data_IF_553303827172
#
_entry.id   IF_553303827172
#
_cell.length_a   1.000
_cell.length_b   1.000
_cell.length_c   1.000
_cell.angle_alpha   90.00
_cell.angle_beta   90.00
_cell.angle_gamma   90.00
#
_symmetry.space_group_name_H-M   'P 1'
#
loop_
_entity.id
_entity.type
_entity.pdbx_description
1 polymer ?
#
# COMPACT_ATOMS: atom_id res chain seq x y z
N UNK A 1 -46.30 66.54 5.04
CA UNK A 1 -46.63 65.42 4.57
C UNK A 1 -46.03 64.90 3.53
N UNK A 2 -44.66 64.62 4.14
CA UNK A 2 -43.04 64.05 2.82
C UNK A 2 -42.27 63.48 3.97
N UNK A 3 -42.90 62.70 4.69
CA UNK A 3 -42.15 62.06 6.34
C UNK A 3 -42.06 60.04 5.97
N UNK A 4 -43.31 60.55 5.60
CA UNK A 4 -43.75 58.54 5.83
C UNK A 4 -43.24 57.84 4.47
N UNK A 5 -43.71 58.43 3.43
CA UNK A 5 -43.00 57.58 1.97
C UNK A 5 -41.66 57.63 2.14
N UNK A 6 -40.48 57.85 2.39
CA UNK A 6 -39.55 57.41 2.68
C UNK A 6 -39.13 56.36 3.92
N UNK A 7 -40.35 56.16 4.49
CA UNK A 7 -40.10 55.43 5.17
C UNK A 7 -40.07 53.89 5.07
N UNK A 8 -41.38 54.03 4.23
CA UNK A 8 -41.36 52.60 3.99
C UNK A 8 -41.14 52.05 2.22
N UNK A 9 -40.43 53.39 1.54
CA UNK A 9 -39.25 52.33 0.58
C UNK A 9 -37.91 51.69 1.56
N UNK A 10 -37.68 52.15 2.10
CA UNK A 10 -36.48 51.69 3.27
C UNK A 10 -36.79 50.49 3.54
N UNK A 11 -37.99 50.01 3.64
CA UNK A 11 -38.49 48.94 4.26
C UNK A 11 -38.72 48.00 3.20
N UNK A 12 -38.82 48.26 2.03
CA UNK A 12 -39.47 47.60 0.93
C UNK A 12 -37.97 46.94 0.25
N UNK A 13 -36.88 48.20 0.18
CA UNK A 13 -35.56 48.21 -0.28
C UNK A 13 -34.52 46.45 0.78
N UNK A 14 -34.94 47.62 2.19
CA UNK A 14 -34.24 45.75 3.08
C UNK A 14 -34.97 44.61 3.29
N UNK A 15 -36.38 44.52 2.86
CA UNK A 15 -36.65 42.89 2.61
C UNK A 15 -36.52 42.28 1.50
N UNK A 16 -36.28 43.33 0.55
CA UNK A 16 -35.89 42.67 -1.30
C UNK A 16 -34.18 42.47 -0.42
N UNK A 17 -33.37 42.95 -0.34
CA UNK A 17 -32.21 42.67 -0.05
C UNK A 17 -31.87 41.32 0.81
N UNK A 18 -32.92 41.02 1.94
CA UNK A 18 -33.19 40.03 3.46
C UNK A 18 -33.22 38.98 2.03
N UNK A 19 -34.38 38.86 0.98
CA UNK A 19 -34.57 38.10 0.21
C UNK A 19 -33.78 37.82 -0.61
N UNK A 20 -33.02 38.27 -0.86
CA UNK A 20 -32.36 38.05 -2.49
C UNK A 20 -31.17 37.57 -1.82
N UNK A 21 -30.33 37.86 -0.40
CA UNK A 21 -29.08 37.37 0.24
C UNK A 21 -29.61 35.45 1.07
N UNK A 22 -30.86 35.98 1.22
CA UNK A 22 -31.60 34.49 1.33
C UNK A 22 -31.69 33.47 0.65
N UNK A 23 -31.80 33.44 -0.72
CA UNK A 23 -31.56 32.75 -1.63
C UNK A 23 -30.29 32.52 -2.14
N UNK A 24 -29.30 32.65 -1.77
CA UNK A 24 -27.77 32.65 -2.14
C UNK A 24 -27.65 31.30 -1.28
N UNK A 25 -27.70 31.11 0.01
CA UNK A 25 -27.43 30.08 0.86
C UNK A 25 -28.48 28.47 0.70
N UNK A 26 -28.53 28.10 -0.68
CA UNK A 26 -29.03 27.26 -0.64
C UNK A 26 -27.41 26.29 -1.35
N UNK A 27 -26.14 26.36 -0.58
CA UNK A 27 -25.45 25.03 -0.44
C UNK A 27 -26.03 23.95 -0.49
N UNK A 28 -26.58 22.72 -1.28
CA UNK A 28 -26.83 22.37 -1.11
C UNK A 28 -25.08 21.42 -0.93
N UNK A 29 -25.72 20.80 0.23
CA UNK A 29 -24.46 19.94 1.05
C UNK A 29 -24.31 18.40 -0.34
N UNK A 30 -23.30 18.27 -1.06
CA UNK A 30 -23.33 17.07 -1.78
C UNK A 30 -22.34 16.91 -1.18
N UNK A 31 -23.00 15.07 0.02
CA UNK A 31 -22.08 14.42 0.18
C UNK A 31 -21.16 13.78 -1.14
N UNK A 32 -19.84 14.15 -1.10
CA UNK A 32 -18.81 13.43 -1.96
C UNK A 32 -18.84 11.97 -1.21
N UNK A 33 -19.50 11.05 -1.79
CA UNK A 33 -18.95 9.69 -0.99
C UNK A 33 -17.49 9.89 -0.65
N UNK A 34 -17.09 9.47 0.52
CA UNK A 34 -15.60 9.32 1.01
C UNK A 34 -15.20 7.98 0.33
N UNK A 35 -14.55 7.73 -0.91
CA UNK A 35 -13.93 7.00 -1.06
C UNK A 35 -12.97 7.17 -0.11
N UNK A 36 -12.43 6.05 0.60
CA UNK A 36 -10.80 5.80 0.81
C UNK A 36 -10.38 5.86 -0.19
N UNK A 37 -9.42 7.08 -0.39
CA UNK A 37 -8.69 7.29 -1.20
C UNK A 37 -7.67 6.20 -1.10
N UNK A 38 -7.26 4.93 -1.32
CA UNK A 38 -6.18 4.07 -0.50
C UNK A 38 -4.96 4.71 -2.02
N UNK A 39 -3.96 5.46 -1.14
CA UNK A 39 -2.85 6.14 -1.57
C UNK A 39 -2.41 4.98 -2.71
N UNK A 40 -1.78 4.57 -3.49
CA UNK A 40 -0.95 3.24 -3.75
C UNK A 40 -0.09 3.28 -2.67
N UNK A 41 -0.33 2.27 -1.63
CA UNK A 41 1.14 1.93 -1.30
C UNK A 41 2.45 1.10 -2.07
N UNK A 42 2.73 2.00 -2.52
CA UNK A 42 3.72 1.53 -3.17
C UNK A 42 4.65 0.69 -2.62
N UNK A 43 4.84 -0.61 -3.06
CA UNK A 43 5.65 -1.98 -2.32
C UNK A 43 6.75 -1.37 -2.12
N UNK A 44 7.51 -1.62 -0.34
CA UNK A 44 8.60 -0.83 0.10
C UNK A 44 9.51 -1.59 -0.73
N UNK A 45 10.58 -0.49 -1.07
CA UNK A 45 11.69 -0.84 -2.67
C UNK A 45 12.33 -1.78 -1.73
N UNK A 46 13.11 -3.21 -2.05
CA UNK A 46 14.37 -3.99 -1.00
C UNK A 46 15.30 -3.65 -1.93
N UNK A 47 16.05 -2.76 -1.58
CA UNK A 47 17.24 -2.75 -2.20
C UNK A 47 18.01 -4.26 -2.75
N UNK A 48 18.74 -4.30 -3.93
CA UNK A 48 18.93 -5.32 -4.62
C UNK A 48 20.74 -5.01 -4.74
N UNK A 49 21.28 -5.94 -4.66
CA UNK A 49 22.73 -5.37 -5.26
C UNK A 49 23.07 -6.94 -6.11
N UNK A 50 23.65 -6.57 -6.99
CA UNK A 50 24.33 -7.60 -8.08
C UNK A 50 25.66 -7.32 -8.60
N UNK A 51 26.43 -8.53 -8.44
CA UNK A 51 27.90 -8.23 -8.90
C UNK A 51 28.36 -9.90 -9.45
N UNK A 52 28.22 -10.13 -10.72
CA UNK A 52 28.17 -11.27 -11.65
C UNK A 52 27.05 -12.37 -11.15
N UNK A 53 27.82 -13.25 -10.30
CA UNK A 53 26.69 -14.26 -10.29
C UNK A 53 25.63 -13.95 -8.81
N UNK A 54 26.64 -13.23 -8.32
CA UNK A 54 26.44 -12.64 -6.82
C UNK A 54 25.40 -11.87 -6.98
N UNK A 55 24.29 -12.34 -5.86
CA UNK A 55 23.20 -11.68 -5.38
C UNK A 55 22.89 -10.89 -4.16
N UNK A 56 22.76 -10.00 -3.73
CA UNK A 56 22.17 -9.33 -2.28
C UNK A 56 21.43 -8.99 -1.88
N UNK A 57 20.31 -9.32 -1.68
CA UNK A 57 18.93 -8.83 -1.14
C UNK A 57 18.96 -7.95 0.79
N UNK A 58 19.08 -6.89 0.93
CA UNK A 58 18.80 -6.39 2.67
C UNK A 58 17.48 -5.95 2.77
N UNK A 59 16.55 -6.31 3.85
CA UNK A 59 15.21 -6.03 4.39
C UNK A 59 15.45 -6.04 5.36
N UNK A 60 14.81 -4.63 6.86
CA UNK A 60 15.06 -4.36 7.58
C UNK A 60 13.36 -5.11 8.11
N UNK A 61 13.69 -6.02 9.08
CA UNK A 61 12.84 -6.79 9.55
C UNK A 61 12.38 -5.59 10.92
N UNK A 62 11.50 -4.87 10.88
CA UNK A 62 10.80 -3.59 11.41
C UNK A 62 11.97 -3.19 12.90
N UNK A 63 11.41 -2.96 13.82
CA UNK A 63 12.41 -2.90 15.04
C UNK A 63 13.35 -3.88 15.17
N UNK A 64 13.34 -4.87 14.63
CA UNK A 64 14.27 -6.20 14.46
C UNK A 64 16.06 -5.84 14.10
N UNK A 65 16.21 -7.31 13.87
CA UNK A 65 17.89 -6.97 13.40
C UNK A 65 17.29 -7.02 12.10
N UNK A 66 18.56 -6.00 10.74
CA UNK A 66 18.40 -6.60 9.85
C UNK A 66 18.54 -7.46 8.88
N UNK A 67 17.48 -8.39 7.68
CA UNK A 67 18.33 -9.22 7.25
C UNK A 67 18.82 -8.94 5.99
N UNK A 68 20.17 -10.01 5.31
CA UNK A 68 20.86 -9.58 4.23
C UNK A 68 20.59 -11.51 3.92
N UNK A 69 20.04 -11.73 2.49
CA UNK A 69 20.20 -12.50 2.04
C UNK A 69 20.91 -12.29 0.74
N UNK A 70 21.72 -13.72 0.78
CA UNK A 70 23.28 -13.49 -0.16
C UNK A 70 22.88 -14.63 -1.29
N UNK A 71 22.86 -14.38 -2.52
CA UNK A 71 22.15 -15.58 -3.54
C UNK A 71 23.79 -15.71 -4.33
N UNK A 72 24.43 -16.90 -4.01
CA UNK A 72 25.00 -17.12 -5.17
C UNK A 72 24.44 -18.24 -6.83
N UNK A 73 24.09 -17.31 -7.82
CA UNK A 73 23.71 -18.05 -8.72
C UNK A 73 24.34 -19.71 -9.30
N UNK A 74 25.67 -19.27 -9.32
CA UNK A 74 27.08 -20.26 -9.62
C UNK A 74 26.55 -21.50 -9.10
N UNK A 75 26.55 -21.50 -7.92
CA UNK A 75 26.81 -22.74 -6.76
C UNK A 75 25.27 -22.79 -6.63
N UNK A 76 24.55 -21.96 -6.89
CA UNK A 76 23.33 -22.11 -6.22
C UNK A 76 22.67 -22.36 -5.03
N UNK A 77 23.58 -21.42 -4.16
CA UNK A 77 23.78 -21.12 -3.21
C UNK A 77 23.23 -19.92 -2.10
N UNK A 78 22.11 -20.26 -1.28
CA UNK A 78 21.40 -19.00 -0.80
C UNK A 78 22.17 -19.28 0.96
N UNK A 79 22.11 -18.05 0.99
CA UNK A 79 22.65 -17.64 2.59
C UNK A 79 21.49 -16.52 3.15
N UNK A 80 21.05 -16.82 4.30
CA UNK A 80 20.22 -15.43 5.23
C UNK A 80 21.24 -15.35 6.67
N UNK A 81 21.44 -13.94 6.57
CA UNK A 81 22.23 -13.27 7.82
C UNK A 81 21.27 -12.30 8.36
N UNK A 82 21.34 -12.41 9.71
CA UNK A 82 21.27 -11.15 10.35
C UNK A 82 22.09 -10.13 10.98
N UNK A 83 21.76 -8.92 10.83
CA UNK A 83 22.61 -8.10 11.11
C UNK A 83 22.00 -7.20 12.46
N UNK A 84 22.38 -7.16 13.70
CA UNK A 84 21.81 -6.61 15.08
C UNK A 84 22.10 -4.53 14.80
N UNK A 85 21.64 -4.28 15.28
CA UNK A 85 21.95 -2.64 15.20
C UNK A 85 23.41 -2.10 15.88
N UNK A 86 24.43 -3.34 16.32
CA UNK A 86 25.01 -3.72 17.31
C UNK A 86 26.56 -3.60 15.88
N UNK A 87 25.54 -3.93 14.98
CA UNK A 87 26.77 -4.54 13.65
C UNK A 87 27.10 -6.13 13.90
N UNK A 88 26.55 -6.81 14.46
CA UNK A 88 27.31 -8.01 14.95
C UNK A 88 25.96 -9.00 13.68
N UNK A 89 26.57 -9.90 13.09
CA UNK A 89 25.97 -10.65 11.85
C UNK A 89 26.35 -12.39 12.82
N UNK A 90 25.07 -12.68 12.51
CA UNK A 90 24.45 -13.89 12.97
C UNK A 90 24.10 -14.43 11.32
N UNK A 91 24.30 -15.74 10.82
CA UNK A 91 24.12 -16.75 10.13
C UNK A 91 23.15 -17.67 10.62
N UNK A 92 22.25 -17.17 9.67
CA UNK A 92 20.83 -18.23 9.96
C UNK A 92 20.19 -18.89 9.36
N UNK A 93 20.72 -19.27 8.08
CA UNK A 93 21.03 -20.57 7.31
C UNK A 93 21.66 -20.00 6.00
N UNK A 94 21.94 -21.56 5.70
CA UNK A 94 22.59 -22.02 4.19
C UNK A 94 22.36 -23.16 3.38
N UNK A 95 21.75 -22.62 2.25
CA UNK A 95 20.81 -23.87 1.78
C UNK A 95 21.18 -23.57 0.11
N UNK A 96 21.37 -25.07 -0.46
CA UNK A 96 21.59 -25.35 -2.38
C UNK A 96 20.16 -25.29 -2.72
N UNK A 97 19.90 -24.26 -3.28
CA UNK A 97 18.17 -24.07 -3.63
C UNK A 97 17.86 -24.80 -4.86
N UNK A 98 19.11 -25.36 -5.38
CA UNK A 98 19.13 -26.68 -6.05
C UNK A 98 17.74 -27.87 -5.95
N UNK A 99 17.94 -28.08 -4.90
CA UNK A 99 16.64 -29.19 -4.67
C UNK A 99 15.68 -28.72 -3.95
N UNK A 100 15.57 -27.31 -3.63
CA UNK A 100 14.03 -27.06 -3.61
C UNK A 100 13.71 -26.86 -4.93
N UNK A 101 14.08 -26.29 -5.75
CA UNK A 101 13.95 -26.25 -7.28
C UNK A 101 12.97 -27.57 -7.62
N UNK A 102 13.65 -29.08 -7.15
CA UNK A 102 13.30 -30.23 -7.42
C UNK A 102 12.16 -30.75 -7.12
N UNK A 103 11.93 -30.18 -6.09
CA UNK A 103 10.32 -30.76 -5.10
C UNK A 103 9.33 -30.01 -5.64
N UNK A 104 8.26 -31.76 -5.93
CA UNK A 104 7.17 -30.62 -6.67
C UNK A 104 6.04 -30.81 -5.16
N UNK A 105 5.87 -30.83 -3.92
CA UNK A 105 4.94 -31.09 -2.96
C UNK A 105 5.62 -30.72 -1.24
N UNK A 106 6.74 -29.34 -1.33
CA UNK A 106 7.05 -29.52 -0.19
C UNK A 106 6.65 -28.18 0.36
N UNK A 107 5.75 -27.80 1.65
CA UNK A 107 5.30 -26.84 2.52
C UNK A 107 4.05 -26.34 1.40
N UNK A 108 3.89 -27.27 0.51
CA UNK A 108 2.32 -27.34 0.30
C UNK A 108 0.78 -27.21 1.26
N UNK A 109 0.17 -26.44 0.66
CA UNK A 109 -1.34 -26.46 1.61
C UNK A 109 -2.30 -26.72 0.44
N UNK A 110 -3.19 -27.47 1.81
CA UNK A 110 -3.99 -27.90 0.05
C UNK A 110 -5.31 -26.63 -0.53
N UNK A 111 -5.71 -26.58 -1.71
CA UNK A 111 -5.90 -27.55 -2.52
C UNK A 111 -4.18 -27.60 -2.85
N UNK A 112 -3.87 -28.91 -3.59
CA UNK A 112 -1.90 -29.02 -4.09
C UNK A 112 -1.86 -28.61 -5.78
N UNK A 113 -0.74 -28.40 -5.93
CA UNK A 113 -0.95 -27.85 -7.06
C UNK A 113 -1.31 -29.15 -8.61
N UNK A 114 -1.25 -30.26 -7.68
CA UNK A 114 -1.63 -31.17 -8.46
C UNK A 114 -3.19 -31.25 -8.78
N UNK A 115 -4.10 -31.22 -7.77
CA UNK A 115 -5.30 -31.23 -7.28
C UNK A 115 -5.91 -30.27 -8.23
N UNK A 116 -5.36 -29.11 -8.70
CA UNK A 116 -5.74 -27.75 -8.82
C UNK A 116 -5.62 -27.53 -10.76
N UNK A 117 -4.74 -28.57 -10.95
CA UNK A 117 -4.36 -29.15 -12.33
C UNK A 117 -5.41 -30.21 -12.66
N UNK A 118 -6.26 -31.09 -11.65
CA UNK A 118 -6.98 -32.05 -12.18
C UNK A 118 -8.35 -31.45 -12.05
N UNK A 119 -8.36 -30.28 -11.47
CA UNK A 119 -9.94 -29.53 -11.54
C UNK A 119 -9.88 -28.56 -12.74
N UNK A 120 -8.69 -28.41 -13.21
CA UNK A 120 -8.64 -27.49 -14.70
C UNK A 120 -8.89 -28.41 -15.63
N UNK A 121 -8.80 -29.76 -15.90
CA UNK A 121 -8.25 -31.17 -16.95
C UNK A 121 -10.01 -31.14 -16.83
N UNK A 122 -10.68 -31.44 -16.25
CA UNK A 122 -12.03 -31.59 -16.38
C UNK A 122 -13.09 -30.36 -16.54
N UNK A 123 -12.54 -29.68 -17.10
CA UNK A 123 -13.20 -28.25 -17.79
C UNK A 123 -13.59 -28.47 -19.37
#
# INVERSE_FOLDING_TARGET
MMRVAAFGLSVVAVLVVVWTVSLCDLSANAQTPNVPTAQPVLPARIPVAAAGDLMAFSAELGSGPSQITLIDAKSRVMCVYHVDREGKIELRSVRNVQWDLLIEEFNGVSPLPRDIRALLEQR
#
